data_IF_603343239278
#
_entry.id   IF_603343239278
#
_cell.length_a   1.000
_cell.length_b   1.000
_cell.length_c   1.000
_cell.angle_alpha   90.00
_cell.angle_beta   90.00
_cell.angle_gamma   90.00
#
_symmetry.space_group_name_H-M   'P 1'
#
loop_
_entity.id
_entity.type
_entity.pdbx_description
1 polymer ?
#
# COMPACT_ATOMS: atom_id res chain seq x y z
N UNK A 1 -13.69 24.45 -10.09
CA UNK A 1 -12.20 23.85 -9.44
C UNK A 1 -11.99 23.29 -7.92
N UNK A 2 -12.14 24.11 -6.99
CA UNK A 2 -12.09 23.62 -5.59
C UNK A 2 -12.09 22.23 -5.45
N UNK A 3 -13.77 21.90 -5.67
CA UNK A 3 -14.28 20.99 -5.48
C UNK A 3 -13.63 19.46 -6.36
N UNK A 4 -13.37 19.55 -7.50
CA UNK A 4 -12.89 18.60 -8.35
C UNK A 4 -11.84 18.35 -7.76
N UNK A 5 -10.87 19.03 -7.45
CA UNK A 5 -9.73 18.72 -7.02
C UNK A 5 -9.29 18.21 -5.53
N UNK A 6 -10.96 18.54 -4.89
CA UNK A 6 -10.90 17.50 -3.50
C UNK A 6 -11.39 16.27 -3.80
N UNK A 7 -12.34 15.95 -4.89
CA UNK A 7 -12.17 14.99 -5.25
C UNK A 7 -11.16 13.92 -5.56
N UNK A 8 -10.48 14.35 -6.62
CA UNK A 8 -9.42 14.03 -7.11
C UNK A 8 -8.25 13.61 -6.23
N UNK A 9 -8.06 14.11 -4.98
CA UNK A 9 -7.37 14.26 -3.77
C UNK A 9 -7.45 12.81 -3.17
N UNK A 10 -8.83 13.11 -2.50
CA UNK A 10 -9.53 12.11 -2.30
C UNK A 10 -9.25 10.40 -2.56
N UNK A 11 -9.88 10.43 -3.75
CA UNK A 11 -9.87 8.80 -4.61
C UNK A 11 -8.43 8.80 -5.16
N UNK A 12 -7.10 9.99 -4.89
CA UNK A 12 -5.71 9.46 -5.22
C UNK A 12 -5.53 8.37 -4.00
N UNK A 13 -5.70 9.34 -2.84
CA UNK A 13 -5.18 8.97 -0.86
C UNK A 13 -5.50 7.27 -1.11
N UNK A 14 -7.63 7.19 -1.55
CA UNK A 14 -8.25 5.94 -1.12
C UNK A 14 -7.32 4.39 -2.63
N UNK A 15 -7.20 4.85 -3.53
CA UNK A 15 -6.09 4.52 -4.69
C UNK A 15 -5.07 3.94 -4.46
N UNK A 16 -4.18 4.25 -3.74
CA UNK A 16 -3.19 4.21 -2.41
C UNK A 16 -3.22 3.26 -1.48
N UNK A 17 -4.57 3.65 -0.95
CA UNK A 17 -4.43 2.36 0.32
C UNK A 17 -5.20 1.52 -0.13
N UNK A 18 -5.89 1.24 -1.44
CA UNK A 18 -6.40 -0.26 -2.11
C UNK A 18 -4.96 -0.56 -2.25
N UNK A 19 -4.11 -0.17 -3.00
CA UNK A 19 -3.37 -0.57 -3.74
C UNK A 19 -1.91 -1.32 -2.68
N UNK A 20 -1.87 -0.34 -1.21
CA UNK A 20 -1.31 -0.88 -0.21
C UNK A 20 -1.40 -2.35 0.65
N UNK A 21 -2.86 -2.12 0.40
CA UNK A 21 -3.48 -3.12 1.14
C UNK A 21 -3.62 -4.22 0.24
N UNK A 22 -3.57 -4.15 -1.58
CA UNK A 22 -3.14 -5.67 -2.06
C UNK A 22 -2.17 -5.94 -2.11
N UNK A 23 -0.68 -4.93 -2.29
CA UNK A 23 0.19 -5.55 -2.14
C UNK A 23 0.63 -6.01 -0.21
N UNK A 24 -0.24 -5.78 0.11
CA UNK A 24 -0.11 -6.84 1.92
C UNK A 24 -0.28 -7.83 1.49
N UNK A 25 -2.16 -8.31 1.18
CA UNK A 25 -2.52 -9.69 0.92
C UNK A 25 -1.73 -9.87 -0.23
N UNK A 26 -1.29 -9.77 -1.11
CA UNK A 26 -0.50 -10.22 -2.74
C UNK A 26 1.08 -10.85 -1.41
N UNK A 27 1.76 -9.82 -0.62
CA UNK A 27 2.55 -10.78 0.27
C UNK A 27 2.52 -11.60 1.26
N UNK A 28 1.57 -11.60 1.65
CA UNK A 28 0.71 -12.59 2.45
C UNK A 28 0.92 -14.27 1.89
N UNK A 29 -0.17 -13.91 0.40
CA UNK A 29 -0.55 -14.70 -0.22
C UNK A 29 1.01 -15.41 -0.94
N UNK A 30 1.76 -14.72 -1.46
CA UNK A 30 3.07 -14.59 -2.09
C UNK A 30 3.85 -16.04 -1.35
N UNK A 31 3.84 -15.42 0.48
CA UNK A 31 4.98 -16.11 1.29
C UNK A 31 4.57 -17.19 1.88
N UNK A 32 3.00 -17.59 1.92
CA UNK A 32 2.05 -18.53 2.62
C UNK A 32 1.79 -19.72 1.69
N UNK A 33 2.12 -19.14 0.26
CA UNK A 33 1.49 -20.19 -0.71
C UNK A 33 2.81 -20.74 -1.75
N UNK A 34 4.04 -19.75 -1.20
CA UNK A 34 5.17 -20.67 -1.90
C UNK A 34 5.98 -21.16 -1.43
N UNK A 35 5.31 -22.95 -1.25
CA UNK A 35 6.33 -23.67 -1.02
C UNK A 35 6.19 -24.17 -2.72
N UNK A 36 7.61 -24.75 -3.05
CA UNK A 36 8.22 -24.84 -4.42
C UNK A 36 7.39 -24.80 -5.54
N UNK A 37 6.38 -26.11 -5.77
CA UNK A 37 5.76 -26.75 -6.58
C UNK A 37 4.98 -27.06 -6.75
N UNK A 38 3.74 -26.56 -5.96
CA UNK A 38 2.13 -26.57 -5.48
C UNK A 38 1.51 -25.32 -5.79
N UNK A 39 2.05 -24.47 -6.71
CA UNK A 39 1.51 -23.06 -7.12
C UNK A 39 -0.13 -23.41 -7.77
N UNK A 40 -1.08 -23.98 -7.44
CA UNK A 40 -2.08 -24.24 -8.33
C UNK A 40 -3.17 -22.52 -7.83
N UNK A 41 -3.01 -21.35 -8.89
CA UNK A 41 -4.32 -20.57 -9.12
C UNK A 41 -4.93 -21.11 -10.45
N UNK A 42 -6.46 -21.69 -9.77
CA UNK A 42 -7.47 -22.19 -10.29
C UNK A 42 -6.80 -23.02 -11.23
N UNK A 43 -6.08 -23.89 -11.29
CA UNK A 43 -5.56 -25.40 -11.86
C UNK A 43 -4.66 -24.97 -13.00
N UNK A 44 -3.70 -23.64 -12.66
CA UNK A 44 -2.82 -22.77 -13.53
C UNK A 44 -1.65 -22.27 -12.65
N UNK A 45 -0.60 -23.27 -13.12
CA UNK A 45 1.02 -22.61 -12.73
C UNK A 45 1.60 -21.57 -13.02
N UNK A 46 2.20 -20.86 -12.53
CA UNK A 46 2.76 -19.67 -13.46
C UNK A 46 4.33 -19.20 -13.44
N UNK A 47 4.74 -19.20 -14.15
CA UNK A 47 6.91 -19.32 -14.50
C UNK A 47 6.85 -17.87 -15.04
N UNK A 48 8.40 -17.84 -14.78
CA UNK A 48 8.88 -16.77 -15.61
C UNK A 48 9.81 -17.21 -16.40
N UNK A 49 10.08 -16.88 -17.79
CA UNK A 49 10.33 -17.48 -18.30
C UNK A 49 11.74 -16.70 -18.30
N UNK A 50 13.38 -17.56 -18.31
CA UNK A 50 14.60 -17.19 -18.22
C UNK A 50 15.28 -16.70 -19.09
N UNK A 51 14.76 -17.74 -20.26
CA UNK A 51 15.71 -17.79 -21.38
C UNK A 51 15.08 -17.73 -22.78
N UNK A 52 15.81 -17.69 -23.75
CA UNK A 52 15.53 -17.50 -25.45
C UNK A 52 15.02 -18.68 -25.61
N UNK A 53 15.33 -19.58 -25.21
CA UNK A 53 15.71 -21.11 -25.72
C UNK A 53 13.72 -20.95 -26.59
N UNK A 54 12.71 -21.00 -26.72
CA UNK A 54 11.58 -20.66 -26.98
C UNK A 54 11.20 -19.88 -27.90
N UNK A 55 12.03 -18.88 -28.19
CA UNK A 55 11.80 -17.15 -29.00
C UNK A 55 11.47 -17.37 -30.07
N UNK A 56 12.04 -18.36 -30.75
CA UNK A 56 11.98 -18.07 -32.17
C UNK A 56 10.23 -18.37 -32.43
N UNK A 57 9.84 -18.95 -32.09
CA UNK A 57 7.94 -19.24 -32.36
C UNK A 57 7.17 -19.53 -31.30
N UNK A 58 7.67 -18.97 -30.04
CA UNK A 58 6.22 -19.18 -29.00
C UNK A 58 6.61 -17.66 -27.82
N UNK A 59 7.61 -17.96 -26.56
CA UNK A 59 7.55 -16.56 -25.74
C UNK A 59 9.18 -16.87 -25.81
N UNK A 60 9.25 -15.68 -24.84
CA UNK A 60 10.75 -15.07 -24.99
C UNK A 60 11.27 -14.88 -23.40
N UNK A 61 12.18 -14.55 -23.31
CA UNK A 61 12.36 -14.25 -21.66
C UNK A 61 12.05 -12.90 -21.20
N UNK A 62 11.31 -13.35 -19.96
CA UNK A 62 10.83 -12.33 -19.79
C UNK A 62 9.22 -12.13 -19.22
N UNK A 63 9.08 -13.26 -20.35
CA UNK A 63 7.40 -13.59 -20.45
C UNK A 63 6.78 -14.15 -19.28
N UNK A 64 5.84 -14.08 -18.85
CA UNK A 64 5.13 -15.22 -17.43
C UNK A 64 4.00 -16.16 -18.65
N UNK A 65 4.42 -17.04 -18.31
CA UNK A 65 3.75 -18.20 -18.62
C UNK A 65 2.81 -18.72 -17.76
N UNK A 66 2.11 -19.24 -18.54
CA UNK A 66 0.74 -20.14 -17.46
C UNK A 66 0.72 -21.71 -17.72
N UNK A 67 0.57 -22.70 -17.35
CA UNK A 67 0.70 -23.88 -17.09
C UNK A 67 0.16 -24.65 -16.47
N UNK A 68 -1.10 -26.07 -17.30
CA UNK A 68 -1.93 -26.19 -16.69
C UNK A 68 -1.38 -27.61 -16.19
N UNK A 69 -1.88 -28.10 -15.54
CA UNK A 69 -1.61 -29.58 -14.73
C UNK A 69 -2.28 -30.64 -15.79
N UNK A 70 -1.82 -31.57 -16.51
CA UNK A 70 -2.31 -32.53 -17.17
C UNK A 70 -1.91 -34.22 -17.14
N UNK A 71 -2.65 -34.58 -16.99
CA UNK A 71 -1.81 -36.43 -17.59
C UNK A 71 -0.89 -36.68 -18.43
N UNK A 72 0.02 -36.64 -18.13
CA UNK A 72 1.51 -36.56 -19.22
C UNK A 72 1.04 -38.01 -20.26
N UNK A 73 0.41 -39.15 -20.21
CA UNK A 73 -0.02 -39.73 -21.07
C UNK A 73 -1.08 -39.65 -21.95
N UNK A 74 -1.35 -37.79 -22.09
CA UNK A 74 -2.09 -37.38 -23.26
C UNK A 74 -1.16 -36.42 -23.91
N UNK A 75 -0.27 -36.31 -23.67
CA UNK A 75 0.72 -35.20 -24.24
C UNK A 75 1.07 -35.80 -25.42
N UNK A 76 1.56 -35.09 -26.48
CA UNK A 76 1.74 -35.56 -27.89
C UNK A 76 2.81 -34.74 -28.43
N UNK A 77 3.19 -35.22 -29.06
CA UNK A 77 4.01 -34.42 -30.26
C UNK A 77 3.71 -32.70 -30.83
N UNK A 78 5.11 -32.09 -30.30
CA UNK A 78 4.26 -30.45 -30.86
C UNK A 78 3.85 -29.95 -29.39
N UNK A 79 3.50 -30.71 -28.86
CA UNK A 79 3.06 -30.01 -27.32
C UNK A 79 3.92 -29.46 -26.31
N UNK A 80 4.31 -28.27 -25.49
CA UNK A 80 5.17 -27.43 -24.78
C UNK A 80 4.40 -27.79 -23.33
N UNK A 81 5.65 -28.08 -22.52
CA UNK A 81 6.31 -28.97 -21.35
C UNK A 81 6.78 -27.92 -20.19
N UNK A 82 5.77 -27.91 -19.30
CA UNK A 82 7.09 -27.11 -17.87
C UNK A 82 7.44 -28.55 -17.68
N UNK A 83 8.79 -28.13 -17.01
CA UNK A 83 8.68 -29.89 -16.42
C UNK A 83 10.61 -29.65 -15.35
N UNK A 84 10.89 -30.14 -13.94
CA UNK A 84 12.16 -30.28 -13.56
C UNK A 84 12.80 -31.14 -14.27
N UNK A 85 13.83 -30.05 -14.33
CA UNK A 85 14.99 -30.74 -15.39
C UNK A 85 15.74 -31.79 -14.06
N UNK A 86 16.13 -32.68 -15.20
CA UNK A 86 17.03 -34.11 -14.44
C UNK A 86 18.53 -34.05 -15.13
N UNK A 87 18.69 -33.09 -15.86
CA UNK A 87 20.32 -32.65 -16.08
C UNK A 87 21.13 -32.21 -15.73
N UNK A 88 22.57 -33.01 -15.20
CA UNK A 88 23.61 -32.02 -14.25
C UNK A 88 23.34 -30.88 -13.96
N UNK A 89 23.68 -30.14 -15.34
CA UNK A 89 24.45 -29.00 -15.29
C UNK A 89 22.95 -27.96 -14.84
N UNK A 90 21.79 -28.68 -14.85
CA UNK A 90 20.24 -27.61 -14.59
C UNK A 90 19.82 -28.28 -13.49
N UNK A 91 19.68 -29.05 -12.57
CA UNK A 91 19.09 -29.95 -11.91
C UNK A 91 18.64 -29.14 -10.70
N UNK A 92 17.14 -29.61 -10.90
CA UNK A 92 15.92 -29.06 -10.27
C UNK A 92 15.49 -27.73 -10.53
N UNK A 93 16.01 -27.03 -11.81
CA UNK A 93 15.42 -25.97 -12.46
C UNK A 93 14.14 -26.36 -13.41
N UNK A 94 13.48 -25.72 -13.73
CA UNK A 94 12.24 -25.37 -14.03
C UNK A 94 12.06 -25.21 -15.76
N UNK A 95 12.10 -25.63 -16.65
CA UNK A 95 12.55 -25.38 -18.27
C UNK A 95 11.06 -25.86 -18.80
N UNK A 96 10.70 -25.24 -19.48
CA UNK A 96 9.90 -25.02 -20.48
C UNK A 96 9.98 -25.33 -21.83
N UNK A 97 10.04 -26.46 -22.54
CA UNK A 97 10.37 -26.86 -24.16
C UNK A 97 8.92 -27.69 -24.59
N UNK A 98 9.16 -27.85 -26.29
CA UNK A 98 8.73 -28.51 -26.96
C UNK A 98 8.82 -29.61 -27.01
N UNK A 99 7.81 -30.36 -27.12
CA UNK A 99 8.10 -32.01 -27.46
C UNK A 99 8.38 -32.57 -28.78
N UNK A 100 9.33 -33.13 -29.15
CA UNK A 100 10.11 -33.29 -30.33
C UNK A 100 9.63 -35.22 -30.53
N UNK A 101 9.29 -35.97 -29.73
CA UNK A 101 9.35 -37.19 -29.63
C UNK A 101 8.81 -37.99 -28.21
N UNK A 102 8.16 -38.88 -28.44
CA UNK A 102 7.89 -39.88 -27.66
C UNK A 102 9.15 -40.74 -27.25
N UNK A 103 9.37 -41.08 -25.78
CA UNK A 103 10.53 -42.61 -25.66
C UNK A 103 10.63 -42.82 -24.54
N UNK A 104 10.99 -43.50 -24.49
CA UNK A 104 11.98 -44.10 -22.67
C UNK A 104 13.09 -44.08 -22.37
N UNK A 105 13.15 -43.53 -20.94
CA UNK A 105 14.54 -43.78 -20.70
C UNK A 105 15.20 -45.03 -20.55
N UNK A 106 16.53 -45.06 -19.81
CA UNK A 106 17.32 -45.87 -19.85
C UNK A 106 17.34 -47.24 -19.00
N UNK A 107 15.99 -46.90 -18.01
CA UNK A 107 14.88 -47.63 -17.16
C UNK A 107 13.80 -48.38 -17.76
N UNK A 108 13.38 -47.65 -19.30
CA UNK A 108 12.13 -47.94 -19.26
C UNK A 108 10.78 -47.22 -19.10
N UNK A 109 11.27 -46.10 -18.11
CA UNK A 109 9.90 -45.27 -18.11
C UNK A 109 9.47 -44.71 -19.46
N UNK A 110 7.98 -44.64 -19.28
CA UNK A 110 7.94 -43.52 -20.54
C UNK A 110 8.52 -41.86 -20.64
N UNK A 111 8.33 -41.36 -21.06
CA UNK A 111 8.73 -39.82 -21.00
C UNK A 111 8.91 -39.48 -22.87
N UNK A 112 9.43 -38.10 -22.91
CA UNK A 112 9.51 -37.33 -23.99
C UNK A 112 11.32 -36.83 -24.02
N UNK A 113 11.72 -36.79 -25.28
CA UNK A 113 12.45 -36.25 -25.97
C UNK A 113 12.06 -34.22 -25.87
N UNK A 114 12.40 -33.41 -25.60
CA UNK A 114 12.37 -32.02 -25.50
C UNK A 114 12.99 -31.35 -26.52
N UNK A 115 12.97 -30.02 -26.79
CA UNK A 115 13.85 -29.38 -27.25
C UNK A 115 13.45 -27.94 -27.30
N UNK A 116 14.41 -26.59 -27.63
CA UNK A 116 13.76 -25.03 -27.44
C UNK A 116 14.02 -24.93 -28.97
N UNK A 117 13.01 -24.30 -29.37
CA UNK A 117 12.71 -23.42 -30.89
C UNK A 117 14.14 -22.82 -31.45
N UNK A 118 14.52 -22.18 -30.72
CA UNK A 118 15.70 -21.46 -31.12
C UNK A 118 16.80 -22.23 -31.45
N UNK A 119 17.59 -23.32 -30.99
CA UNK A 119 18.60 -23.79 -31.19
C UNK A 119 18.14 -25.31 -31.89
N UNK A 120 16.66 -25.58 -31.85
CA UNK A 120 16.34 -26.65 -32.48
C UNK A 120 17.15 -28.00 -32.19
N UNK A 121 17.74 -28.08 -31.15
CA UNK A 121 18.22 -29.22 -30.62
C UNK A 121 17.38 -29.34 -29.86
N UNK A 122 17.97 -31.10 -29.74
CA UNK A 122 17.07 -32.30 -28.95
C UNK A 122 17.81 -32.07 -27.11
N UNK A 123 17.31 -31.87 -26.17
CA UNK A 123 17.95 -32.15 -24.94
C UNK A 123 18.39 -33.42 -24.64
N UNK A 124 19.31 -33.28 -23.99
CA UNK A 124 20.31 -34.33 -23.85
C UNK A 124 19.30 -35.69 -22.78
N UNK A 125 18.58 -35.26 -21.92
CA UNK A 125 18.00 -36.10 -21.06
C UNK A 125 16.33 -36.01 -21.18
N UNK A 126 15.81 -37.15 -21.00
CA UNK A 126 14.26 -38.15 -21.44
C UNK A 126 13.88 -37.67 -19.93
N UNK A 127 12.42 -36.20 -20.79
CA UNK A 127 11.85 -36.07 -19.49
C UNK A 127 10.56 -37.07 -19.51
N UNK A 128 11.05 -37.76 -17.89
CA UNK A 128 9.91 -39.14 -18.00
C UNK A 128 8.14 -38.14 -16.60
N UNK A 129 7.36 -38.78 -17.14
CA UNK A 129 6.52 -38.25 -16.37
C UNK A 129 6.35 -37.61 -15.07
N UNK A 130 6.90 -38.12 -14.25
CA UNK A 130 6.67 -38.04 -12.30
C UNK A 130 7.52 -36.39 -13.03
N UNK A 131 8.37 -35.83 -13.60
CA UNK A 131 8.84 -34.78 -13.56
C UNK A 131 8.17 -33.25 -14.51
N UNK A 132 7.14 -33.95 -15.01
CA UNK A 132 6.67 -32.63 -15.97
C UNK A 132 5.39 -32.05 -14.91
N UNK A 133 5.47 -30.86 -14.94
CA UNK A 133 4.86 -29.96 -14.39
C UNK A 133 2.96 -29.36 -15.01
N UNK A 134 3.40 -29.62 -16.20
CA UNK A 134 2.00 -29.17 -16.89
C UNK A 134 2.45 -29.27 -18.38
N UNK A 135 1.18 -28.64 -19.00
CA UNK A 135 1.56 -28.22 -20.32
C UNK A 135 1.48 -26.70 -20.66
N UNK A 136 1.72 -25.54 -21.07
CA UNK A 136 1.86 -24.55 -21.47
C UNK A 136 0.30 -24.51 -22.15
N UNK A 137 -0.09 -23.46 -21.97
CA UNK A 137 -1.68 -22.96 -22.27
C UNK A 137 -1.41 -22.06 -22.71
N UNK A 138 -0.54 -20.63 -22.35
CA UNK A 138 -0.62 -19.46 -22.66
C UNK A 138 0.13 -18.25 -21.88
N UNK A 139 0.78 -17.03 -22.63
CA UNK A 139 1.76 -16.54 -21.87
C UNK A 139 1.11 -14.47 -22.17
N UNK A 140 2.18 -14.16 -20.98
CA UNK A 140 1.70 -12.17 -21.29
C UNK A 140 3.58 -11.97 -21.42
N UNK A 141 3.53 -11.23 -22.56
CA UNK A 141 4.62 -10.70 -22.46
C UNK A 141 4.70 -9.69 -21.99
N UNK A 142 6.16 -9.61 -21.27
CA UNK A 142 7.43 -8.85 -20.60
C UNK A 142 6.93 -8.84 -18.74
N UNK A 143 5.58 -9.42 -18.38
CA UNK A 143 5.53 -9.31 -17.00
C UNK A 143 5.74 -10.14 -16.42
N UNK A 144 7.36 -11.04 -16.48
CA UNK A 144 7.97 -11.49 -15.79
C UNK A 144 9.19 -10.55 -15.76
N UNK A 145 9.47 -9.77 -16.78
CA UNK A 145 10.42 -9.12 -16.99
C UNK A 145 10.33 -7.67 -15.76
N UNK A 146 9.28 -7.60 -15.10
CA UNK A 146 8.83 -6.73 -14.14
C UNK A 146 8.92 -7.31 -13.28
N UNK A 147 8.68 -8.37 -12.78
CA UNK A 147 8.59 -8.99 -11.42
C UNK A 147 9.70 -8.86 -11.16
N UNK A 148 10.87 -9.45 -12.28
CA UNK A 148 12.51 -9.64 -12.06
C UNK A 148 12.88 -8.26 -11.17
N UNK A 149 12.65 -6.92 -12.45
CA UNK A 149 12.75 -6.15 -12.10
C UNK A 149 12.36 -6.13 -10.42
N UNK A 150 11.24 -5.84 -10.21
CA UNK A 150 10.75 -5.49 -8.65
C UNK A 150 11.74 -6.47 -7.16
N UNK A 151 11.88 -8.42 -7.76
CA UNK A 151 12.81 -8.60 -6.91
C UNK A 151 14.19 -7.88 -6.73
N UNK A 152 14.86 -7.05 -7.82
CA UNK A 152 16.31 -6.27 -7.55
C UNK A 152 16.06 -5.12 -6.56
N UNK A 153 17.19 -5.08 -5.92
CA UNK A 153 17.19 -3.76 -4.81
C UNK A 153 16.80 -2.27 -5.44
N UNK A 154 17.36 -2.13 -7.04
CA UNK A 154 16.64 -0.74 -7.36
C UNK A 154 15.21 -0.80 -7.82
N UNK A 155 14.63 -2.18 -8.30
CA UNK A 155 13.51 -2.25 -8.48
C UNK A 155 12.43 -1.95 -7.41
N UNK A 156 12.42 -2.73 -6.25
CA UNK A 156 11.96 -2.44 -4.83
C UNK A 156 12.11 -0.79 -4.40
N UNK A 157 13.60 -0.05 -4.55
CA UNK A 157 13.39 0.75 -3.93
C UNK A 157 12.50 1.74 -4.86
N UNK A 158 12.37 1.69 -6.17
CA UNK A 158 11.92 2.81 -7.04
C UNK A 158 10.03 2.14 -6.82
N UNK A 159 9.71 1.28 -7.05
CA UNK A 159 8.24 0.78 -7.21
C UNK A 159 7.74 0.68 -5.56
N UNK A 160 8.31 0.57 -4.60
CA UNK A 160 7.46 0.68 -3.47
C UNK A 160 8.23 1.60 -2.51
N UNK A 161 9.38 1.63 -2.39
CA UNK A 161 9.75 2.68 -1.31
C UNK A 161 9.50 4.42 -1.88
N UNK A 162 9.83 4.89 -3.15
CA UNK A 162 9.48 6.15 -3.50
C UNK A 162 8.35 6.64 -3.07
N UNK A 163 7.27 5.70 -3.25
CA UNK A 163 5.84 5.93 -3.69
C UNK A 163 5.74 6.12 -1.94
N UNK A 164 5.92 4.66 -1.41
CA UNK A 164 5.21 5.21 -0.01
C UNK A 164 5.70 6.46 0.80
N UNK A 165 7.04 7.11 0.59
CA UNK A 165 7.65 7.81 1.31
C UNK A 165 7.15 9.23 0.74
N UNK A 166 6.64 9.25 -0.86
CA UNK A 166 6.18 10.65 -1.26
C UNK A 166 4.56 10.79 -0.48
N UNK A 167 3.86 9.60 -0.06
CA UNK A 167 2.80 9.67 0.75
C UNK A 167 3.10 10.15 2.32
N UNK A 168 4.25 9.26 2.91
CA UNK A 168 4.39 10.25 4.24
C UNK A 168 4.51 11.74 4.17
N UNK A 169 5.53 11.55 3.13
CA UNK A 169 5.86 13.25 3.07
C UNK A 169 4.61 14.00 3.15
N UNK A 170 3.60 13.68 2.01
CA UNK A 170 1.99 14.32 1.51
C UNK A 170 1.30 14.35 3.18
N UNK A 171 1.10 13.38 3.51
CA UNK A 171 0.43 12.92 4.92
C UNK A 171 0.83 13.83 6.12
N UNK A 172 2.77 14.20 6.16
CA UNK A 172 2.93 14.90 7.02
C UNK A 172 2.72 16.67 6.43
N UNK A 173 2.74 17.06 5.66
CA UNK A 173 2.85 18.02 4.93
C UNK A 173 1.31 18.94 5.09
N UNK A 174 0.05 18.16 5.24
CA UNK A 174 -1.13 18.09 5.70
C UNK A 174 -1.80 17.61 7.16
N UNK A 175 -0.85 17.28 8.18
CA UNK A 175 -0.24 17.06 9.21
C UNK A 175 -0.28 18.42 9.72
N UNK A 176 0.28 18.99 9.34
CA UNK A 176 1.16 20.55 9.58
C UNK A 176 -0.06 21.80 9.53
N UNK A 177 -0.27 21.26 8.10
CA UNK A 177 -1.44 22.15 8.05
C UNK A 177 -2.76 22.69 8.89
N UNK A 178 -2.99 21.17 9.30
CA UNK A 178 -4.71 21.21 10.33
C UNK A 178 -3.94 21.56 11.16
N UNK A 179 -2.95 21.00 11.75
CA UNK A 179 -2.10 21.33 13.14
C UNK A 179 -2.08 22.90 13.33
N UNK A 180 -1.52 23.76 12.35
CA UNK A 180 -1.45 25.12 12.29
C UNK A 180 -2.78 25.82 12.73
N UNK A 181 -3.43 25.43 11.65
CA UNK A 181 -4.99 25.89 11.34
C UNK A 181 -5.39 25.58 13.37
N UNK A 182 -5.67 24.68 13.63
CA UNK A 182 -6.10 24.44 15.06
C UNK A 182 -5.57 25.40 16.24
N UNK A 183 -4.04 25.51 15.97
CA UNK A 183 -3.61 26.33 17.26
C UNK A 183 -3.69 27.71 16.55
N UNK A 184 -4.16 28.46 15.46
CA UNK A 184 -5.13 29.38 15.36
C UNK A 184 -6.03 29.68 15.85
N UNK A 185 -7.31 28.62 15.77
CA UNK A 185 -8.29 28.59 15.77
C UNK A 185 -8.71 28.76 17.33
N UNK A 186 -7.80 27.71 17.97
CA UNK A 186 -7.44 28.17 19.68
C UNK A 186 -6.87 29.36 20.04
N UNK A 187 -5.70 30.19 19.64
CA UNK A 187 -5.54 31.11 19.65
C UNK A 187 -6.57 32.28 19.56
N UNK A 188 -7.51 32.59 18.68
CA UNK A 188 -8.45 33.44 18.43
C UNK A 188 -9.42 33.20 18.95
N UNK A 189 -9.60 31.97 19.90
CA UNK A 189 -10.83 31.53 21.09
C UNK A 189 -10.23 32.43 22.23
N UNK A 190 -9.08 32.08 22.42
CA UNK A 190 -8.22 32.83 24.18
C UNK A 190 -8.55 34.20 23.96
N UNK A 191 -8.02 34.84 22.35
CA UNK A 191 -8.05 36.34 22.14
C UNK A 191 -8.82 36.50 22.92
N UNK A 192 -10.15 36.56 21.81
CA UNK A 192 -11.81 36.88 22.57
C UNK A 192 -11.99 36.49 23.55
N UNK A 193 -12.38 35.47 24.40
CA UNK A 193 -12.42 35.09 26.03
C UNK A 193 -11.64 36.28 26.59
N UNK A 194 -9.99 36.47 26.41
CA UNK A 194 -9.53 37.54 27.25
C UNK A 194 -10.31 38.92 26.96
N UNK A 195 -10.86 39.34 25.95
CA UNK A 195 -11.59 40.62 25.28
C UNK A 195 -12.42 40.70 26.06
N UNK A 196 -13.69 39.58 26.38
CA UNK A 196 -14.95 39.82 27.02
C UNK A 196 -14.60 39.94 28.67
N UNK A 197 -13.34 38.94 29.19
CA UNK A 197 -12.70 39.10 30.06
C UNK A 197 -12.90 40.79 31.07
N UNK A 198 -11.80 41.22 30.02
CA UNK A 198 -11.51 42.60 29.93
C UNK A 198 -12.30 44.06 30.28
N UNK A 199 -13.30 43.60 29.33
CA UNK A 199 -14.83 44.06 28.69
C UNK A 199 -15.68 43.87 30.26
N UNK A 200 -16.11 42.54 30.73
CA UNK A 200 -16.27 42.65 32.17
C UNK A 200 -15.59 43.69 33.50
N UNK A 201 -14.46 43.83 33.28
CA UNK A 201 -13.87 43.87 34.15
C UNK A 201 -14.12 45.55 34.46
N UNK A 202 -13.94 45.90 33.19
CA UNK A 202 -14.06 47.16 33.21
C UNK A 202 -15.53 47.92 33.43
N UNK A 203 -16.84 47.29 33.18
CA UNK A 203 -17.86 47.17 33.43
C UNK A 203 -17.67 46.95 34.75
N UNK A 204 -17.69 46.07 36.01
CA UNK A 204 -17.57 45.95 37.14
C UNK A 204 -17.02 47.19 37.86
N UNK A 205 -16.34 47.98 37.17
CA UNK A 205 -14.98 48.69 37.83
C UNK A 205 -15.72 50.17 37.88
N UNK A 206 -16.93 50.78 36.80
CA UNK A 206 -17.69 51.55 36.42
C UNK A 206 -18.61 51.28 37.30
N UNK A 207 -19.17 49.96 37.67
CA UNK A 207 -20.14 49.55 38.64
C UNK A 207 -19.55 50.20 39.82
N UNK A 208 -18.53 49.60 40.80
CA UNK A 208 -18.19 49.90 41.68
C UNK A 208 -17.94 51.70 42.00
N UNK A 209 -17.54 52.15 41.14
CA UNK A 209 -17.17 53.82 41.08
C UNK A 209 -18.89 54.36 41.79
N UNK A 210 -19.73 54.08 40.97
CA UNK A 210 -20.73 54.42 40.65
C UNK A 210 -21.63 54.09 42.25
N UNK A 211 -21.16 53.04 42.41
CA UNK A 211 -21.86 52.58 44.03
C UNK A 211 -20.92 53.27 45.18
N UNK A 212 -20.03 53.57 44.77
CA UNK A 212 -19.36 54.22 45.98
C UNK A 212 -19.96 56.30 45.63
N UNK A 213 -19.77 56.31 44.60
CA UNK A 213 -20.29 57.83 44.36
C UNK A 213 -21.81 57.98 45.13
N UNK A 214 -22.24 56.72 44.98
CA UNK A 214 -24.05 56.66 45.56
C UNK A 214 -23.83 56.46 47.13
N UNK A 215 -23.27 56.13 47.54
CA UNK A 215 -22.68 55.59 49.24
C UNK A 215 -22.04 56.45 49.32
N UNK A 216 -21.33 57.84 49.34
CA UNK A 216 -20.80 59.13 50.06
C UNK A 216 -21.85 60.26 49.88
N UNK A 217 -22.80 60.23 48.81
CA UNK A 217 -24.05 61.02 48.42
C UNK A 217 -24.89 60.48 49.54
N UNK A 218 -25.12 58.76 50.29
CA UNK A 218 -26.44 58.84 51.22
C UNK A 218 -25.61 59.23 52.83
N UNK A 219 -24.12 58.76 53.02
CA UNK A 219 -23.85 59.45 54.10
C UNK A 219 -23.65 61.34 54.31
N UNK A 220 -23.20 61.67 53.03
CA UNK A 220 -23.45 63.12 53.42
C UNK A 220 -24.81 63.96 53.82
N UNK A 221 -26.42 63.15 52.94
CA UNK A 221 -27.46 63.36 53.11
C UNK A 221 -27.80 63.19 55.29
N UNK A 222 -27.32 61.73 55.20
CA UNK A 222 -27.63 61.74 56.68
C UNK A 222 -26.77 62.67 57.79
N UNK A 223 -25.52 63.05 57.60
CA UNK A 223 -25.12 64.53 58.22
C UNK A 223 -25.52 65.73 58.61
N UNK A 224 -26.62 65.64 57.21
CA UNK A 224 -27.65 67.13 57.13
C UNK A 224 -28.72 66.84 58.07
N UNK A 225 -29.12 65.56 58.25
CA UNK A 225 -30.46 64.99 59.02
C UNK A 225 -30.25 64.75 60.22
N UNK A 226 -29.05 65.61 60.87
CA UNK A 226 -29.04 64.59 62.53
C UNK A 226 -29.10 66.22 63.33
N UNK A 227 -30.30 66.34 63.84
CA UNK A 227 -30.82 67.79 64.41
C UNK A 227 -29.39 67.57 65.73
N UNK A 228 -28.89 69.18 65.86
CA UNK A 228 -28.26 69.02 67.12
C UNK A 228 -29.35 69.22 68.54
N UNK A 229 -29.39 68.26 69.02
CA UNK A 229 -29.55 68.27 70.51
C UNK A 229 -29.01 68.98 71.58
N UNK A 230 -28.95 70.32 71.64
CA UNK A 230 -28.65 70.73 72.98
C UNK A 230 -28.65 69.89 73.92
N UNK A 231 -27.54 69.58 75.12
CA UNK A 231 -27.84 69.65 76.71
C UNK A 231 -28.74 70.63 77.25
N UNK A 232 -29.83 70.85 77.33
CA UNK A 232 -30.64 71.71 78.72
C UNK A 232 -30.30 70.68 79.84
N UNK A 233 -29.29 71.96 80.49
CA UNK A 233 -29.09 72.29 81.92
C UNK A 233 -30.17 72.50 82.80
N UNK A 234 -30.73 72.04 83.97
CA UNK A 234 -31.56 72.13 84.39
C UNK A 234 -30.85 72.14 86.14
N UNK A 235 -31.11 73.07 86.96
CA UNK A 235 -30.45 72.66 88.06
C UNK A 235 -30.95 72.04 89.37
#
# INVERSE_FOLDING_TARGET
MKKAMSILRTTLVWLVVALAVFMMIFTVISVTTFNRNDRDLFGYKAYIVNSDSMAKTDFNAGDLIFVKEVDPATLKEGDIITYMSQNTDSFGETITHKIRRLTVDAEGNPGFITYGTTTDTDDETVVTYPYILGKYETHIPKVGTFFNFLKTTPGYFVCIFVPFMLLIIYQGINFFRLFRRYKKEQMEEMEAEKAKIEEERAANAKMLEELQALKAQLEDRQLVTTPSEQPEYIE
#
